data_IF_353190540007
#
_entry.id   IF_353190540007
#
_cell.length_a   1.000
_cell.length_b   1.000
_cell.length_c   1.000
_cell.angle_alpha   90.00
_cell.angle_beta   90.00
_cell.angle_gamma   90.00
#
_symmetry.space_group_name_H-M   'P 1'
#
loop_
_entity.id
_entity.type
_entity.pdbx_description
1 polymer ?
#
# COMPACT_ATOMS: atom_id res chain seq x y z
N UNK A 1 -3.07 14.83 1.28
CA UNK A 1 -2.42 13.47 0.48
C UNK A 1 -3.30 13.24 -0.73
N UNK A 2 -4.33 12.94 -1.10
CA UNK A 2 -5.24 11.97 -1.99
C UNK A 2 -5.09 12.60 -3.06
N UNK A 3 -4.75 13.91 -2.97
CA UNK A 3 -4.75 15.25 -4.49
C UNK A 3 -3.46 14.93 -4.79
N UNK A 4 -2.45 14.76 -3.95
CA UNK A 4 -0.65 14.30 -4.21
C UNK A 4 -0.64 13.38 -5.13
N UNK A 5 -1.25 12.40 -4.67
CA UNK A 5 -1.49 11.54 -5.45
C UNK A 5 -2.19 10.68 -6.19
N UNK A 6 -3.33 11.93 -6.67
CA UNK A 6 -3.63 11.94 -7.87
C UNK A 6 -3.35 12.86 -8.95
N UNK A 7 -2.46 13.95 -8.78
CA UNK A 7 -1.61 14.17 -9.44
C UNK A 7 -0.28 14.16 -9.85
N UNK A 8 0.15 13.74 -8.86
CA UNK A 8 1.63 13.14 -9.29
C UNK A 8 2.16 12.26 -10.29
N UNK A 9 2.49 12.40 -11.31
CA UNK A 9 2.39 11.15 -12.19
C UNK A 9 3.82 10.52 -11.92
N UNK A 10 3.59 9.25 -12.57
CA UNK A 10 4.68 7.73 -11.77
C UNK A 10 5.30 8.04 -10.40
N UNK A 11 4.21 8.31 -9.50
CA UNK A 11 4.44 8.10 -7.66
C UNK A 11 4.56 6.68 -7.69
N UNK A 12 3.67 5.64 -8.35
CA UNK A 12 3.92 4.39 -8.30
C UNK A 12 5.11 3.27 -9.12
N UNK A 13 6.00 4.40 -9.86
CA UNK A 13 6.79 3.67 -10.79
C UNK A 13 8.08 3.51 -10.14
N UNK A 14 8.90 3.85 -8.77
CA UNK A 14 9.62 4.05 -8.07
C UNK A 14 10.83 5.06 -8.34
N UNK A 15 10.27 5.99 -9.16
CA UNK A 15 11.25 6.77 -9.43
C UNK A 15 11.80 8.20 -8.55
N UNK A 16 11.36 8.29 -7.04
CA UNK A 16 11.51 8.68 -5.66
C UNK A 16 11.28 8.61 -4.77
N UNK A 17 9.73 8.12 -4.53
CA UNK A 17 8.75 8.38 -3.50
C UNK A 17 8.55 6.93 -3.25
N UNK A 18 9.13 5.35 -3.21
CA UNK A 18 9.12 4.48 -2.80
C UNK A 18 10.51 4.01 -2.36
N UNK A 19 11.25 4.24 -1.32
CA UNK A 19 12.40 3.74 -0.67
C UNK A 19 13.03 2.80 -0.88
N UNK A 20 14.26 2.97 -1.29
CA UNK A 20 14.59 1.79 -1.42
C UNK A 20 15.69 0.70 -0.70
N UNK A 21 16.20 1.82 0.34
CA UNK A 21 17.01 1.90 1.33
C UNK A 21 16.89 0.97 2.61
N UNK A 22 17.41 0.02 2.99
CA UNK A 22 17.05 -0.58 4.27
C UNK A 22 16.75 0.86 5.23
N UNK A 23 16.20 0.21 6.39
CA UNK A 23 15.56 0.93 7.15
C UNK A 23 15.90 0.34 9.00
N UNK A 24 16.76 -0.08 9.96
CA UNK A 24 16.68 -0.28 10.77
C UNK A 24 15.03 0.63 11.69
N UNK A 25 14.29 -0.69 11.91
CA UNK A 25 12.56 -0.19 12.40
C UNK A 25 13.16 -0.84 13.91
N UNK A 26 12.73 0.44 15.04
CA UNK A 26 12.61 -0.58 16.38
C UNK A 26 11.28 -0.82 16.59
N UNK A 27 10.33 -0.38 16.06
CA UNK A 27 8.81 -0.89 16.78
C UNK A 27 7.93 -1.03 15.19
N UNK A 28 7.45 -1.93 15.30
CA UNK A 28 6.08 -1.77 13.98
C UNK A 28 5.13 -2.09 14.65
N UNK A 29 3.92 -1.22 14.34
CA UNK A 29 2.52 -1.48 15.02
C UNK A 29 2.05 -1.47 13.66
N UNK A 30 0.97 -2.24 13.31
CA UNK A 30 0.17 -2.26 12.13
C UNK A 30 -1.40 -3.51 12.45
N UNK A 31 -1.94 -2.43 12.83
CA UNK A 31 -3.44 -2.29 12.88
C UNK A 31 -3.86 -3.73 12.47
N UNK A 32 -4.60 -4.71 13.19
CA UNK A 32 -5.20 -5.94 12.81
C UNK A 32 -6.89 -5.41 12.12
N UNK A 33 -7.18 -5.65 11.08
CA UNK A 33 -8.42 -4.65 10.87
C UNK A 33 -8.66 -6.29 9.52
N UNK A 34 -10.52 -5.67 9.44
CA UNK A 34 -10.72 -6.99 8.37
C UNK A 34 -12.01 -5.94 8.09
N UNK A 35 -12.04 -5.60 6.51
CA UNK A 35 -13.33 -5.34 6.34
C UNK A 35 -13.95 -5.45 4.52
N UNK A 36 -15.09 -5.25 3.85
CA UNK A 36 -15.34 -5.81 3.09
C UNK A 36 -15.87 -4.19 2.68
N UNK A 37 -16.28 -3.93 1.22
CA UNK A 37 -16.89 -3.18 0.37
C UNK A 37 -17.47 -3.54 -0.34
N UNK A 38 -18.58 -3.15 -0.87
CA UNK A 38 -18.50 -3.15 -2.78
C UNK A 38 -19.43 -1.80 -3.23
N UNK A 39 -19.54 -1.63 -4.06
CA UNK A 39 -19.87 -0.20 -4.90
C UNK A 39 -20.30 -0.76 -6.51
N UNK A 40 -20.97 0.19 -6.94
CA UNK A 40 -21.57 0.50 -7.70
C UNK A 40 -20.37 1.19 -8.89
N UNK A 41 -19.73 0.38 -9.47
CA UNK A 41 -18.57 1.36 -10.06
C UNK A 41 -19.11 1.74 -11.75
N UNK A 42 -20.53 1.44 -12.12
CA UNK A 42 -20.84 1.83 -13.49
C UNK A 42 -21.56 3.45 -12.68
N UNK A 43 -21.42 3.91 -12.10
CA UNK A 43 -21.47 5.36 -11.28
C UNK A 43 -20.42 5.93 -11.79
N UNK A 44 -18.77 5.37 -11.01
CA UNK A 44 -17.90 5.85 -10.88
C UNK A 44 -17.44 6.11 -12.77
N UNK A 45 -17.07 5.39 -13.06
CA UNK A 45 -16.93 4.78 -14.78
C UNK A 45 -17.76 6.25 -15.66
N UNK A 46 -18.54 6.30 -14.98
CA UNK A 46 -19.39 7.53 -16.07
C UNK A 46 -19.48 8.93 -15.44
N UNK A 47 -19.21 9.35 -14.21
CA UNK A 47 -17.70 10.68 -13.44
C UNK A 47 -16.84 10.51 -13.95
N UNK A 48 -16.17 9.43 -14.87
CA UNK A 48 -15.10 9.64 -15.16
C UNK A 48 -14.99 10.25 -16.85
N UNK A 49 -16.11 10.29 -17.25
CA UNK A 49 -16.33 10.57 -18.61
C UNK A 49 -16.40 8.90 -19.76
N UNK A 50 -16.52 7.81 -19.27
CA UNK A 50 -16.45 6.71 -20.15
C UNK A 50 -17.54 6.46 -20.07
N UNK A 51 -18.48 6.53 -21.40
CA UNK A 51 -19.48 5.64 -21.49
C UNK A 51 -20.04 4.20 -21.28
N UNK A 52 -20.86 3.84 -20.78
CA UNK A 52 -21.01 2.43 -20.88
C UNK A 52 -22.78 1.78 -21.08
N UNK A 53 -22.43 0.75 -22.22
CA UNK A 53 -23.73 0.42 -22.89
C UNK A 53 -24.61 -0.62 -21.37
N UNK A 54 -25.41 0.39 -21.02
CA UNK A 54 -26.36 0.14 -20.08
C UNK A 54 -26.25 -1.27 -18.83
N UNK A 55 -25.10 -1.70 -18.90
CA UNK A 55 -24.73 -2.77 -17.78
C UNK A 55 -24.34 -2.26 -16.25
N UNK A 56 -24.63 -2.87 -15.87
CA UNK A 56 -24.34 -2.65 -13.65
C UNK A 56 -23.30 -3.19 -13.41
N UNK A 57 -22.49 -2.69 -13.49
CA UNK A 57 -20.89 -3.13 -12.90
C UNK A 57 -21.06 -3.02 -11.12
N UNK A 58 -20.78 -3.72 -10.56
CA UNK A 58 -20.49 -3.85 -9.42
C UNK A 58 -19.13 -4.75 -8.65
N UNK A 59 -18.36 -3.62 -8.27
CA UNK A 59 -17.29 -4.07 -7.82
C UNK A 59 -17.42 -4.57 -5.82
N UNK A 60 -16.83 -5.93 -5.99
CA UNK A 60 -17.17 -6.14 -4.67
C UNK A 60 -15.44 -6.53 -4.19
N UNK A 61 -15.06 -5.93 -3.04
CA UNK A 61 -13.40 -6.46 -2.25
C UNK A 61 -13.42 -6.71 -1.13
N UNK A 62 -12.31 -7.22 -1.02
CA UNK A 62 -12.40 -7.33 1.58
C UNK A 62 -10.71 -7.78 1.30
N UNK A 63 -10.69 -6.76 2.39
CA UNK A 63 -8.99 -6.93 2.99
C UNK A 63 -8.96 -6.83 4.33
N UNK A 64 -8.08 -8.13 4.50
CA UNK A 64 -7.94 -8.47 5.59
C UNK A 64 -6.49 -8.77 6.13
N UNK A 65 -6.22 -7.49 7.44
CA UNK A 65 -4.95 -7.30 7.46
C UNK A 65 -4.87 -8.31 9.32
N UNK A 66 -3.56 -8.92 9.04
CA UNK A 66 -3.73 -9.93 10.27
C UNK A 66 -1.96 -10.08 10.54
N UNK A 67 -1.77 -10.66 11.68
CA UNK A 67 -0.50 -11.03 12.26
C UNK A 67 -0.01 -12.12 10.87
N UNK A 68 -0.38 -12.91 10.90
CA UNK A 68 -0.15 -13.70 9.73
C UNK A 68 -0.04 -13.72 8.42
N UNK A 69 -0.55 -12.40 7.74
CA UNK A 69 -0.38 -11.78 6.51
C UNK A 69 1.08 -12.13 6.13
N UNK A 70 1.34 -12.46 5.01
CA UNK A 70 2.53 -12.95 4.10
C UNK A 70 3.60 -12.36 4.79
N UNK A 71 3.90 -14.23 5.46
CA UNK A 71 4.75 -14.32 6.29
C UNK A 71 6.74 -13.43 5.94
N UNK A 72 6.65 -12.47 6.59
CA UNK A 72 7.83 -11.86 6.31
C UNK A 72 9.11 -12.93 7.41
N UNK A 73 9.80 -13.55 6.46
CA UNK A 73 10.73 -14.18 6.92
C UNK A 73 11.65 -13.25 6.76
N UNK A 74 12.07 -12.50 7.49
CA UNK A 74 13.67 -11.13 8.10
C UNK A 74 14.30 -12.52 8.94
N UNK A 75 15.21 -12.95 7.38
CA UNK A 75 16.71 -13.42 8.07
C UNK A 75 17.77 -12.15 7.13
N UNK A 76 18.24 -11.53 8.22
CA UNK A 76 19.39 -11.03 7.62
C UNK A 76 20.30 -11.19 8.93
N UNK A 77 21.44 -11.73 8.26
CA UNK A 77 22.63 -11.77 9.12
C UNK A 77 23.87 -11.54 7.42
N UNK A 78 23.81 -9.88 7.51
CA UNK A 78 25.12 -9.16 6.99
C UNK A 78 26.30 -8.78 8.16
N UNK A 79 27.57 -9.16 7.80
CA UNK A 79 28.05 -9.31 9.16
C UNK A 79 29.05 -8.62 8.13
N UNK A 80 29.11 -7.21 8.13
CA UNK A 80 30.09 -5.25 7.75
C UNK A 80 28.84 -4.63 7.19
N UNK A 81 28.60 -3.91 8.34
CA UNK A 81 27.83 -2.67 7.73
C UNK A 81 28.54 -1.61 8.93
N UNK A 82 28.76 -0.66 9.17
CA UNK A 82 29.01 0.46 10.25
C UNK A 82 27.17 0.62 11.00
N UNK A 83 27.68 1.31 12.12
CA UNK A 83 26.21 1.46 12.83
C UNK A 83 25.16 2.28 12.14
N UNK A 84 24.13 1.89 12.01
CA UNK A 84 22.96 2.38 11.45
C UNK A 84 22.51 3.89 11.85
N UNK A 85 22.30 5.30 11.36
CA UNK A 85 22.53 5.92 12.24
C UNK A 85 20.92 6.85 12.69
N UNK A 86 20.09 6.80 12.04
CA UNK A 86 18.61 6.48 13.13
C UNK A 86 17.80 5.18 13.26
N UNK A 87 17.28 4.90 13.98
CA UNK A 87 16.03 4.06 14.09
C UNK A 87 14.86 4.80 13.86
N UNK A 88 13.83 4.18 13.50
CA UNK A 88 12.85 4.22 12.68
C UNK A 88 11.82 3.80 13.88
N UNK A 89 10.48 4.74 14.15
CA UNK A 89 8.54 3.41 14.55
C UNK A 89 8.17 4.39 13.40
N UNK A 90 7.61 2.84 12.99
CA UNK A 90 6.40 2.82 12.17
C UNK A 90 4.98 1.83 12.90
N UNK A 91 4.52 3.36 13.24
CA UNK A 91 3.18 3.19 13.62
C UNK A 91 1.92 4.11 13.48
N UNK A 92 1.46 2.62 12.56
CA UNK A 92 -0.01 3.16 12.04
C UNK A 92 -1.53 3.35 12.80
N UNK A 93 -1.15 4.26 13.44
CA UNK A 93 -1.97 4.63 13.96
C UNK A 93 -3.55 6.14 13.69
N UNK A 94 -3.79 6.27 12.44
CA UNK A 94 -3.85 7.37 11.83
C UNK A 94 -4.66 6.91 10.28
N UNK A 95 -5.79 7.10 9.89
CA UNK A 95 -5.94 6.82 8.75
C UNK A 95 -4.62 6.52 7.40
N UNK A 96 -4.86 5.41 6.98
CA UNK A 96 -3.88 4.82 6.00
C UNK A 96 -3.94 3.90 4.88
N UNK A 97 -3.64 3.68 4.04
CA UNK A 97 -3.52 2.25 2.99
C UNK A 97 -3.26 2.95 1.69
N UNK A 98 -2.38 1.97 1.16
CA UNK A 98 -1.92 1.55 -0.67
C UNK A 98 -1.19 0.38 -0.57
N UNK A 99 -2.34 -0.71 -0.95
CA UNK A 99 -1.02 -1.97 -1.10
C UNK A 99 -0.29 -1.74 -2.58
N UNK A 100 0.36 -2.53 -3.14
CA UNK A 100 1.74 -2.46 -3.91
C UNK A 100 1.93 -3.87 -4.07
N UNK A 101 2.29 -4.74 -5.61
CA UNK A 101 2.59 -5.62 -5.76
C UNK A 101 4.17 -5.14 -6.77
N UNK A 102 5.23 -6.18 -6.21
CA UNK A 102 6.23 -5.76 -6.75
C UNK A 102 5.63 -7.04 -8.05
N UNK A 103 6.36 -7.16 -9.49
CA UNK A 103 5.99 -7.95 -9.79
C UNK A 103 7.63 -8.09 -10.46
N UNK A 104 8.52 -9.04 -10.54
CA UNK A 104 9.48 -9.65 -10.75
C UNK A 104 9.45 -9.61 -12.47
N UNK A 105 10.51 -9.39 -13.22
CA UNK A 105 10.42 -9.54 -13.75
C UNK A 105 11.69 -10.30 -14.41
#
# INVERSE_FOLDING_TARGET
MLERLASSRGFLNGGGDIPSHWADIKEVKIPRFKFAFDFEASKAIKGLGLELSSETIVHKSCIEVDEVGSKAAAVIRCGSCGPPENKYDFVADHPFFLPRQRRHK
#
